data_IF_683650552342
#
_entry.id   IF_683650552342
#
_cell.length_a   1.000
_cell.length_b   1.000
_cell.length_c   1.000
_cell.angle_alpha   90.00
_cell.angle_beta   90.00
_cell.angle_gamma   90.00
#
_symmetry.space_group_name_H-M   'P 1'
#
loop_
_entity.id
_entity.type
_entity.pdbx_description
1 polymer ?
#
# COMPACT_ATOMS: atom_id res chain seq x y z
N UNK A 1 10.79 19.93 -25.33
CA UNK A 1 10.24 19.71 -24.28
C UNK A 1 11.89 18.86 -23.19
N UNK A 2 11.95 19.43 -22.29
CA UNK A 2 12.75 19.33 -21.05
C UNK A 2 12.36 17.38 -20.77
N UNK A 3 13.62 16.38 -21.05
CA UNK A 3 13.89 15.34 -21.20
C UNK A 3 13.16 14.72 -19.57
N UNK A 4 13.26 15.35 -18.72
CA UNK A 4 12.89 15.68 -17.18
C UNK A 4 11.33 15.77 -17.29
N UNK A 5 11.01 16.58 -17.49
CA UNK A 5 9.17 16.37 -17.86
C UNK A 5 8.68 15.60 -18.55
N UNK A 6 9.21 15.33 -19.80
CA UNK A 6 9.13 13.92 -20.48
C UNK A 6 8.45 12.64 -19.58
N UNK A 7 10.13 12.75 -18.95
CA UNK A 7 9.78 11.44 -17.81
C UNK A 7 8.82 11.20 -17.06
N UNK A 8 8.27 12.57 -16.24
CA UNK A 8 7.38 12.22 -15.17
C UNK A 8 6.21 12.55 -15.52
N UNK A 9 5.91 12.77 -17.24
CA UNK A 9 4.76 12.93 -17.58
C UNK A 9 4.08 11.42 -18.26
N UNK A 10 5.26 11.03 -18.38
CA UNK A 10 5.04 9.60 -18.95
C UNK A 10 5.08 8.68 -17.91
N UNK A 11 6.04 8.65 -16.99
CA UNK A 11 5.78 7.38 -15.92
C UNK A 11 4.66 6.89 -15.35
N UNK A 12 3.61 7.75 -14.85
CA UNK A 12 2.73 6.90 -14.58
C UNK A 12 1.41 6.21 -15.59
N UNK A 13 1.10 6.84 -17.39
CA UNK A 13 0.92 5.97 -17.88
C UNK A 13 1.34 4.78 -18.48
N UNK A 14 2.94 5.19 -18.41
CA UNK A 14 3.90 3.40 -18.24
C UNK A 14 3.54 2.35 -17.43
N UNK A 15 3.94 3.09 -16.08
CA UNK A 15 3.63 2.05 -15.18
C UNK A 15 2.61 1.64 -15.16
N UNK A 16 1.20 1.67 -15.36
CA UNK A 16 -0.30 1.24 -15.50
C UNK A 16 0.02 0.35 -16.44
N UNK A 17 0.45 0.62 -18.07
CA UNK A 17 0.60 -0.41 -19.02
C UNK A 17 0.98 -1.59 -18.31
N UNK A 18 2.44 -1.33 -17.72
CA UNK A 18 3.71 -2.43 -17.10
C UNK A 18 2.14 -3.26 -15.95
N UNK A 19 1.59 -2.38 -15.23
CA UNK A 19 0.72 -3.41 -14.33
C UNK A 19 -0.45 -4.14 -15.14
N UNK A 20 -0.87 -3.73 -16.01
CA UNK A 20 -1.77 -4.27 -16.62
C UNK A 20 -1.31 -5.66 -17.50
N UNK A 21 -0.50 -5.31 -18.13
CA UNK A 21 0.58 -6.32 -18.94
C UNK A 21 0.56 -7.38 -17.89
N UNK A 22 1.12 -7.11 -16.55
CA UNK A 22 1.84 -8.50 -16.01
C UNK A 22 0.16 -9.45 -15.54
N UNK A 23 -1.20 -8.36 -15.60
CA UNK A 23 -2.22 -9.13 -14.75
C UNK A 23 -2.39 -9.90 -16.42
N UNK A 24 -2.62 -9.66 -17.28
CA UNK A 24 -2.99 -10.06 -18.64
C UNK A 24 -1.93 -11.43 -18.85
N UNK A 25 -0.83 -11.38 -18.16
CA UNK A 25 -0.06 -12.55 -18.34
C UNK A 25 -0.44 -13.68 -17.08
N UNK A 26 -1.75 -12.94 -16.39
CA UNK A 26 -2.02 -14.07 -15.12
C UNK A 26 -1.52 -13.70 -13.75
N UNK A 27 -0.83 -12.65 -13.46
CA UNK A 27 -0.06 -12.81 -12.24
C UNK A 27 -1.26 -11.49 -11.48
N UNK A 28 -1.61 -11.64 -10.27
CA UNK A 28 -1.88 -10.93 -9.11
C UNK A 28 -1.45 -9.84 -9.03
N UNK A 29 -1.34 -8.64 -8.72
CA UNK A 29 -0.75 -7.53 -8.37
C UNK A 29 -1.28 -7.48 -6.72
N UNK A 30 -0.10 -7.31 -5.56
CA UNK A 30 -0.63 -7.34 -4.12
C UNK A 30 0.16 -5.99 -3.75
N UNK A 31 -0.65 -5.11 -3.27
CA UNK A 31 -0.59 -3.62 -2.81
C UNK A 31 -0.28 -4.06 -1.44
N UNK A 32 1.10 -3.47 -0.78
CA UNK A 32 1.30 -3.49 0.62
C UNK A 32 1.44 -2.22 0.88
N UNK A 33 0.68 -1.50 2.26
CA UNK A 33 0.89 -0.12 2.60
C UNK A 33 1.21 -0.57 4.12
N UNK A 34 2.19 0.31 4.92
CA UNK A 34 2.42 0.24 6.38
C UNK A 34 3.11 2.06 6.84
N UNK A 35 3.06 1.73 8.11
CA UNK A 35 3.31 3.04 8.73
C UNK A 35 4.53 2.58 10.48
N UNK A 36 5.68 3.46 10.12
CA UNK A 36 6.42 3.08 11.27
C UNK A 36 5.88 3.50 12.71
N UNK A 37 5.73 3.11 13.63
CA UNK A 37 5.45 3.91 15.00
C UNK A 37 5.93 5.19 15.18
N UNK A 38 5.33 6.24 15.87
CA UNK A 38 4.77 7.53 15.58
C UNK A 38 4.06 8.17 16.61
N UNK A 39 3.99 9.20 17.03
CA UNK A 39 3.37 10.26 18.04
C UNK A 39 2.45 10.90 17.39
N UNK A 40 1.88 9.96 16.45
CA UNK A 40 0.57 10.76 15.57
C UNK A 40 -0.33 10.05 16.70
N UNK A 41 -1.49 11.00 16.53
CA UNK A 41 -2.89 10.11 17.15
C UNK A 41 -3.30 9.22 16.00
N UNK A 42 -4.38 8.15 16.68
CA UNK A 42 -5.18 7.49 15.99
C UNK A 42 -5.48 7.57 14.54
N UNK A 43 -6.14 8.69 14.75
CA UNK A 43 -7.59 9.69 13.30
C UNK A 43 -6.33 9.85 12.35
N UNK A 44 -5.50 10.21 12.94
CA UNK A 44 -4.54 10.52 11.93
C UNK A 44 -3.27 9.05 11.20
N UNK A 45 -3.09 8.78 12.09
CA UNK A 45 -2.34 7.23 11.82
C UNK A 45 -3.71 6.43 10.74
N UNK A 46 -4.90 6.24 10.87
CA UNK A 46 -5.99 6.12 9.69
C UNK A 46 -5.86 6.88 8.75
N UNK A 47 -5.84 7.90 8.39
CA UNK A 47 -6.31 8.75 7.17
C UNK A 47 -5.12 8.48 6.45
N UNK A 48 -3.97 8.17 7.10
CA UNK A 48 -2.84 8.41 6.47
C UNK A 48 -2.37 6.67 5.65
N UNK A 49 -2.92 6.03 6.35
CA UNK A 49 -2.70 4.98 5.61
C UNK A 49 -4.05 4.48 4.75
N UNK A 50 -5.21 4.91 5.31
CA UNK A 50 -6.03 5.00 3.95
C UNK A 50 -5.67 6.09 2.70
N UNK A 51 -4.88 6.79 2.56
CA UNK A 51 -4.78 7.62 1.74
C UNK A 51 -3.09 6.44 1.03
N UNK A 52 -2.34 5.90 1.52
CA UNK A 52 -1.68 5.11 0.39
C UNK A 52 -2.34 3.75 -0.04
N UNK A 53 -3.12 3.34 1.17
CA UNK A 53 -4.75 2.37 0.31
C UNK A 53 -5.09 2.79 -1.24
N UNK A 54 -5.52 3.97 -1.12
CA UNK A 54 -6.21 4.45 -2.20
C UNK A 54 -4.94 4.49 -3.35
N UNK A 55 -4.32 5.07 -3.15
CA UNK A 55 -3.04 5.01 -4.02
C UNK A 55 -2.37 4.46 -4.53
N UNK A 56 -2.62 3.24 -3.78
CA UNK A 56 -1.97 1.68 -4.23
C UNK A 56 -3.20 1.41 -5.50
N UNK A 57 -4.31 1.42 -5.29
CA UNK A 57 -5.15 1.31 -5.93
C UNK A 57 -5.46 1.95 -7.30
N UNK A 58 -5.33 3.57 -7.08
CA UNK A 58 -5.85 4.44 -7.88
C UNK A 58 -4.03 4.49 -9.11
N UNK A 59 -3.29 4.45 -8.41
CA UNK A 59 -2.13 4.59 -9.09
C UNK A 59 -0.99 3.11 -10.04
N UNK A 60 -1.13 2.50 -8.96
CA UNK A 60 -0.54 1.01 -9.35
C UNK A 60 -1.67 0.01 -9.71
N UNK A 61 -3.07 -0.12 -9.56
CA UNK A 61 -3.36 -1.17 -10.24
C UNK A 61 -3.82 -2.15 -9.21
N UNK A 62 -3.61 -2.56 -7.43
CA UNK A 62 -3.44 -3.46 -7.58
C UNK A 62 -4.69 -4.21 -7.27
N UNK A 63 -4.77 -5.40 -7.29
CA UNK A 63 -5.94 -6.41 -6.58
C UNK A 63 -6.36 -6.22 -5.56
N UNK A 64 -5.30 -6.26 -4.40
CA UNK A 64 -5.57 -6.51 -3.38
C UNK A 64 -4.96 -5.71 -2.10
N UNK A 65 -5.10 -4.88 -0.94
CA UNK A 65 -4.27 -4.41 0.19
C UNK A 65 -3.96 -4.57 1.12
N UNK A 66 -2.81 -5.60 2.03
CA UNK A 66 -2.45 -5.53 2.83
C UNK A 66 -1.66 -4.37 3.71
N UNK A 67 -1.91 -4.87 4.88
CA UNK A 67 -1.58 -3.10 5.74
C UNK A 67 -0.74 -3.61 7.27
N UNK A 68 -0.01 -3.12 7.43
CA UNK A 68 0.57 -2.87 8.85
C UNK A 68 0.76 -1.69 9.20
N UNK A 69 -0.30 -1.37 9.99
CA UNK A 69 -0.91 -0.78 10.88
C UNK A 69 0.33 0.18 11.58
N UNK A 70 1.40 -0.13 12.21
CA UNK A 70 2.41 -0.43 13.21
C UNK A 70 3.59 -0.82 13.18
N UNK A 71 4.82 -0.99 12.56
CA UNK A 71 5.55 -1.94 12.39
C UNK A 71 6.98 -0.82 11.96
N UNK A 72 7.82 -1.55 12.47
CA UNK A 72 9.44 -0.86 12.34
C UNK A 72 9.79 -1.53 11.36
N UNK A 73 10.47 -0.45 10.34
CA UNK A 73 10.94 -0.84 8.75
C UNK A 73 12.26 -1.50 8.98
N UNK A 74 12.86 -2.13 10.40
CA UNK A 74 14.20 -3.21 10.71
C UNK A 74 13.14 -4.45 11.10
N UNK A 75 11.87 -5.18 11.11
CA UNK A 75 10.93 -5.94 11.29
C UNK A 75 10.80 -6.34 10.32
N UNK A 76 11.43 -7.90 10.56
CA UNK A 76 11.66 -8.77 9.35
C UNK A 76 9.90 -8.66 9.18
N UNK A 77 9.48 -9.12 7.67
CA UNK A 77 8.22 -9.07 7.45
C UNK A 77 7.54 -9.99 8.01
N UNK A 78 7.94 -11.50 8.37
CA UNK A 78 7.03 -12.54 9.16
C UNK A 78 6.97 -11.76 10.59
N UNK A 79 7.32 -10.95 11.13
CA UNK A 79 7.15 -10.56 12.58
C UNK A 79 6.41 -9.29 12.65
N UNK A 80 5.81 -8.68 11.58
CA UNK A 80 5.26 -7.41 11.07
C UNK A 80 3.45 -8.07 11.67
N UNK A 81 2.90 -7.25 12.34
CA UNK A 81 1.68 -8.08 12.67
C UNK A 81 1.41 -8.97 13.47
N UNK A 82 2.39 -9.24 13.94
CA UNK A 82 2.09 -10.48 15.02
C UNK A 82 1.22 -10.21 16.44
N UNK A 83 1.26 -8.69 16.14
CA UNK A 83 0.22 -7.75 17.54
C UNK A 83 0.26 -6.55 16.64
N UNK A 84 -1.13 -6.52 15.89
CA UNK A 84 -2.10 -5.81 14.95
C UNK A 84 -2.65 -5.29 16.65
N UNK A 85 -2.91 -3.86 16.18
CA UNK A 85 -4.23 -3.21 16.43
C UNK A 85 -5.39 -2.94 15.45
N UNK A 86 -6.16 -4.05 15.94
CA UNK A 86 -7.24 -4.60 15.73
C UNK A 86 -8.64 -3.17 15.28
N UNK A 87 -8.41 -2.56 16.33
CA UNK A 87 -9.36 -0.75 16.67
C UNK A 87 -8.56 0.02 15.31
N UNK A 88 -7.15 0.04 14.77
CA UNK A 88 -6.82 0.77 13.64
C UNK A 88 -7.49 -0.25 12.21
N UNK A 89 -7.26 -0.85 12.45
CA UNK A 89 -7.17 -2.18 11.23
C UNK A 89 -8.88 -2.24 10.83
N UNK A 90 -10.04 -2.44 11.46
CA UNK A 90 -11.00 -2.31 10.98
C UNK A 90 -11.64 -0.87 10.84
N UNK A 91 -10.88 -0.08 10.95
CA UNK A 91 -11.11 1.56 10.42
C UNK A 91 -10.80 1.79 8.90
N UNK A 92 -9.59 0.99 8.08
CA UNK A 92 -9.11 1.15 6.99
C UNK A 92 -10.32 0.17 6.03
N UNK A 93 -10.20 0.96 5.05
CA UNK A 93 -11.13 0.55 3.94
C UNK A 93 -10.10 -0.09 3.12
N UNK A 94 -11.42 -1.07 1.93
CA UNK A 94 -10.63 -1.66 0.64
C UNK A 94 -9.45 -2.39 1.18
N UNK A 95 -8.75 -2.47 2.55
CA UNK A 95 -7.71 -3.81 2.77
C UNK A 95 -8.21 -5.02 2.94
N UNK A 96 -7.68 -6.16 2.69
CA UNK A 96 -7.67 -7.94 3.03
C UNK A 96 -7.13 -8.07 4.58
N UNK A 97 -6.26 -7.04 4.81
CA UNK A 97 -5.72 -7.66 6.49
C UNK A 97 -4.63 -7.01 6.67
N UNK A 98 -3.71 -8.18 7.08
CA UNK A 98 -2.48 -7.77 7.20
C UNK A 98 -1.31 -9.24 6.53
N UNK A 99 0.18 -9.12 6.94
CA UNK A 99 0.70 -9.93 6.81
C UNK A 99 0.66 -11.34 7.42
N UNK A 100 -0.02 -11.34 8.20
CA UNK A 100 -0.16 -12.60 9.03
C UNK A 100 -1.71 -13.19 8.40
N UNK A 101 -2.48 -12.23 7.98
CA UNK A 101 -4.43 -12.84 7.83
C UNK A 101 -5.42 -11.75 8.42
N UNK A 102 -5.93 -12.11 7.93
CA UNK A 102 -7.98 -11.84 7.90
C UNK A 102 -7.60 -12.29 9.81
#
# INVERSE_FOLDING_TARGET
>A
MNSVCSSIINYLPAYKAHIMKLKDDGFQVIGYARKSPGEEIEEVRIRLLQTMVDRLYERSLVDEVFVSPCSKESDPMKARDLKVNEAILKRISRVRGTTQGE
#
